data_IF_356414506595
#
_entry.id   IF_356414506595
#
_cell.length_a   1.000
_cell.length_b   1.000
_cell.length_c   1.000
_cell.angle_alpha   90.00
_cell.angle_beta   90.00
_cell.angle_gamma   90.00
#
_symmetry.space_group_name_H-M   'P 1'
#
loop_
_entity.id
_entity.type
_entity.pdbx_description
1 polymer ?
#
# COMPACT_ATOMS: atom_id res chain seq x y z
N UNK A 1 3.17 21.79 7.06
CA UNK A 1 1.81 21.34 7.14
C UNK A 1 1.41 19.85 5.83
N UNK A 2 0.65 19.39 6.42
CA UNK A 2 0.43 17.77 5.18
C UNK A 2 -1.13 18.18 4.46
N UNK A 3 -0.68 17.72 3.24
CA UNK A 3 -1.56 17.48 1.95
C UNK A 3 -2.62 16.20 2.21
N UNK A 4 -3.69 15.93 2.72
CA UNK A 4 -3.95 14.35 2.34
C UNK A 4 -4.37 14.50 0.89
N UNK A 5 -4.35 13.54 0.23
CA UNK A 5 -4.80 13.07 -1.24
C UNK A 5 -5.82 12.17 -0.63
N UNK A 6 -7.22 12.04 -0.96
CA UNK A 6 -8.16 11.13 -0.48
C UNK A 6 -8.43 10.24 -1.87
N UNK A 7 -8.85 8.74 -1.50
CA UNK A 7 -9.84 8.12 -2.86
C UNK A 7 -10.49 9.22 -3.50
N UNK A 8 -11.30 9.27 -4.57
CA UNK A 8 -12.43 9.31 -5.18
C UNK A 8 -13.45 8.98 -4.29
N UNK A 9 -14.41 9.95 -4.29
CA UNK A 9 -15.94 9.60 -3.44
C UNK A 9 -16.44 8.55 -3.81
N UNK A 10 -16.27 8.19 -4.94
CA UNK A 10 -16.92 6.87 -5.61
C UNK A 10 -16.06 5.60 -5.01
N UNK A 11 -14.91 5.62 -4.29
CA UNK A 11 -13.98 4.58 -4.46
C UNK A 11 -13.88 4.52 -2.56
N UNK A 12 -14.22 5.79 -1.83
CA UNK A 12 -14.92 5.73 -0.34
C UNK A 12 -15.30 4.92 0.16
N UNK A 13 -14.39 4.22 1.57
CA UNK A 13 -15.04 3.03 2.47
C UNK A 13 -16.42 3.78 2.95
N UNK A 14 -17.21 2.98 2.63
CA UNK A 14 -18.85 3.13 3.14
C UNK A 14 -19.60 1.91 3.75
N UNK A 15 -18.99 0.68 3.45
CA UNK A 15 -18.95 -0.54 3.88
C UNK A 15 -18.19 -1.02 4.20
N UNK A 16 -18.24 -2.46 4.32
CA UNK A 16 -17.00 -3.86 4.14
C UNK A 16 -17.08 -3.95 2.88
N UNK A 17 -17.53 -3.69 2.05
CA UNK A 17 -17.44 -3.51 0.32
C UNK A 17 -16.45 -2.61 -0.64
N UNK A 18 -15.97 -1.83 0.75
CA UNK A 18 -15.09 -0.09 0.28
C UNK A 18 -13.31 -0.71 0.79
N UNK A 19 -13.17 -1.62 1.48
CA UNK A 19 -12.10 -2.30 2.22
C UNK A 19 -11.17 -2.30 1.14
N UNK A 20 -10.89 -3.29 -0.19
CA UNK A 20 -10.03 -2.12 -1.36
C UNK A 20 -9.69 -1.52 -1.63
N UNK A 21 -10.41 -0.15 -0.99
CA UNK A 21 -9.68 1.41 -1.54
C UNK A 21 -9.59 1.48 0.03
N UNK A 22 -9.39 0.87 0.95
CA UNK A 22 -9.24 1.92 2.20
C UNK A 22 -7.14 2.54 2.71
N UNK A 23 -7.26 3.56 1.67
CA UNK A 23 -5.76 4.01 1.46
C UNK A 23 -5.95 5.12 1.28
N UNK A 24 -4.92 5.95 1.72
CA UNK A 24 -4.70 7.18 1.85
C UNK A 24 -3.16 7.69 1.23
N UNK A 25 -2.82 9.26 0.32
CA UNK A 25 -1.90 9.29 -0.03
C UNK A 25 -1.58 10.51 1.07
N UNK A 26 -0.48 10.39 1.31
CA UNK A 26 -0.24 11.79 2.37
C UNK A 26 0.92 12.50 1.58
N UNK A 27 0.90 13.73 1.50
CA UNK A 27 2.26 14.23 0.90
C UNK A 27 2.76 15.36 2.61
N UNK A 28 3.98 14.62 2.37
CA UNK A 28 4.61 15.92 3.36
C UNK A 28 5.21 16.85 2.60
N UNK A 29 5.08 18.69 3.26
CA UNK A 29 5.66 19.54 3.03
C UNK A 29 7.13 19.51 2.79
N UNK A 30 7.57 18.65 3.68
CA UNK A 30 9.23 18.97 3.37
C UNK A 30 9.63 17.46 3.38
N UNK A 31 10.18 16.79 2.51
CA UNK A 31 11.60 15.80 2.39
C UNK A 31 11.57 15.19 3.74
N UNK A 32 11.73 13.94 4.01
CA UNK A 32 12.21 13.75 5.18
C UNK A 32 13.31 13.01 4.72
N UNK A 33 14.48 13.50 5.46
CA UNK A 33 15.89 13.02 5.22
C UNK A 33 16.49 11.73 5.73
N UNK A 34 17.55 11.38 5.41
CA UNK A 34 17.78 9.37 6.35
C UNK A 34 16.57 8.98 6.87
N UNK A 35 15.68 9.05 5.98
CA UNK A 35 15.12 7.48 6.07
C UNK A 35 14.82 6.23 4.57
N UNK A 36 14.77 5.21 5.15
CA UNK A 36 14.57 3.95 4.26
C UNK A 36 13.41 4.28 3.52
N UNK A 37 13.67 4.10 2.40
CA UNK A 37 11.89 4.10 1.46
C UNK A 37 11.83 2.77 0.94
N UNK A 38 10.12 2.39 0.83
CA UNK A 38 10.49 0.70 0.60
C UNK A 38 9.60 1.20 -0.77
N UNK A 39 9.79 0.20 -1.88
CA UNK A 39 8.88 0.35 -3.26
C UNK A 39 7.97 -0.27 -2.81
N UNK A 40 7.01 0.14 -3.91
CA UNK A 40 5.75 -0.58 -4.48
C UNK A 40 5.97 -2.08 -4.72
N UNK A 41 5.01 -3.22 -4.53
CA UNK A 41 4.95 -4.16 -4.88
C UNK A 41 3.56 -4.10 -6.24
N UNK A 42 4.29 -4.06 -7.12
CA UNK A 42 3.09 -3.87 -8.37
C UNK A 42 2.34 -5.07 -8.79
N UNK A 43 2.27 -6.44 -8.53
CA UNK A 43 1.94 -7.40 -9.23
C UNK A 43 1.06 -7.89 -8.14
N UNK A 44 -0.21 -8.89 -8.72
CA UNK A 44 -0.64 -9.41 -6.99
C UNK A 44 0.22 -10.46 -6.31
N UNK A 45 0.52 -10.59 -5.42
CA UNK A 45 1.02 -11.52 -4.74
C UNK A 45 0.63 -13.12 -4.81
N UNK A 46 1.17 -13.88 -5.02
CA UNK A 46 0.32 -15.17 -5.31
C UNK A 46 -0.06 -15.69 -4.01
N UNK A 47 -1.02 -16.81 -3.76
CA UNK A 47 -1.61 -17.30 -2.67
C UNK A 47 -0.35 -17.98 -2.18
N UNK A 48 0.07 -18.38 -0.46
CA UNK A 48 0.70 -19.38 -0.34
C UNK A 48 1.84 -18.69 0.03
N UNK A 49 2.49 -17.21 -0.29
CA UNK A 49 2.92 -16.32 -0.20
C UNK A 49 3.61 -15.68 1.08
N UNK A 50 4.43 -16.04 1.48
CA UNK A 50 4.92 -15.62 3.31
C UNK A 50 5.37 -14.05 2.51
N UNK A 51 4.37 -13.57 4.06
CA UNK A 51 3.69 -11.85 3.77
C UNK A 51 4.82 -11.40 5.60
N UNK A 52 5.29 -10.46 5.15
CA UNK A 52 5.84 -9.62 6.76
C UNK A 52 4.57 -8.50 7.16
N UNK A 53 4.41 -8.29 8.12
CA UNK A 53 4.04 -7.03 8.64
C UNK A 53 4.93 -6.48 9.92
N UNK A 54 4.55 -5.19 10.05
CA UNK A 54 5.16 -4.14 11.19
C UNK A 54 4.05 -3.44 11.59
N UNK A 55 3.71 -3.39 13.26
CA UNK A 55 3.07 -1.96 13.63
C UNK A 55 3.65 -1.51 14.82
N UNK A 56 3.04 -0.69 15.08
CA UNK A 56 2.85 0.07 16.84
C UNK A 56 1.41 -0.32 17.69
N UNK A 57 1.01 -0.98 17.32
CA UNK A 57 -0.32 -1.42 17.51
C UNK A 57 -0.84 -2.39 18.95
N UNK A 58 -1.66 -2.68 19.69
CA UNK A 58 -1.78 -2.98 21.04
C UNK A 58 -0.94 -4.79 20.70
N UNK A 59 -0.61 -5.29 21.32
CA UNK A 59 -0.10 -6.49 21.72
C UNK A 59 -0.53 -7.40 22.05
N UNK A 60 -0.01 -8.68 22.04
CA UNK A 60 -0.80 -9.86 23.02
C UNK A 60 0.03 -11.52 22.47
N UNK A 61 -1.12 -12.44 22.56
CA UNK A 61 -0.84 -13.66 21.90
C UNK A 61 -1.82 -14.49 21.28
N UNK A 62 -2.07 -15.51 20.64
CA UNK A 62 -3.18 -15.95 19.59
C UNK A 62 -4.20 -16.34 21.14
N UNK A 63 -3.68 -16.52 22.37
CA UNK A 63 -4.83 -17.43 23.04
C UNK A 63 -5.32 -15.66 23.73
N UNK A 64 -4.23 -14.85 23.89
CA UNK A 64 -4.67 -13.42 24.74
C UNK A 64 -4.49 -12.29 24.41
N UNK A 65 -4.88 -11.55 22.56
CA UNK A 65 -5.23 -10.97 21.45
C UNK A 65 -5.10 -9.47 22.89
N UNK A 66 -4.82 -8.53 22.08
CA UNK A 66 -5.22 -7.14 22.25
C UNK A 66 -4.72 -6.73 23.86
N UNK A 67 -3.73 -7.33 24.66
CA UNK A 67 -3.49 -6.70 26.24
C UNK A 67 -3.31 -5.43 26.54
N UNK A 68 -2.18 -5.07 25.47
CA UNK A 68 -1.93 -3.82 25.85
C UNK A 68 -1.48 -2.83 24.89
N UNK A 69 -1.03 -1.38 24.63
CA UNK A 69 -0.33 -0.43 23.98
C UNK A 69 0.70 0.20 24.59
N UNK A 70 2.29 -0.26 24.49
CA UNK A 70 3.64 -0.01 25.10
C UNK A 70 4.53 0.68 24.30
N UNK A 71 3.78 1.48 22.50
CA UNK A 71 4.56 1.85 21.72
C UNK A 71 5.98 1.67 21.27
N UNK A 72 5.76 -0.10 21.36
CA UNK A 72 6.93 -0.72 21.12
C UNK A 72 6.69 -1.49 19.22
N UNK A 73 7.79 -0.94 18.66
CA UNK A 73 7.48 -1.59 17.13
C UNK A 73 7.51 -3.34 17.34
N UNK A 74 6.81 -3.98 17.05
CA UNK A 74 6.69 -5.42 16.39
C UNK A 74 6.70 -5.57 14.92
N UNK A 75 7.50 -6.59 14.80
CA UNK A 75 7.21 -7.14 13.11
C UNK A 75 6.39 -8.67 13.52
N UNK A 76 6.16 -9.36 12.20
CA UNK A 76 5.85 -11.02 12.13
C UNK A 76 5.53 -11.46 10.77
N UNK A 77 5.13 -12.68 10.82
CA UNK A 77 5.28 -13.58 9.57
C UNK A 77 3.55 -14.09 9.42
N UNK A 78 3.31 -14.62 8.40
CA UNK A 78 2.14 -15.03 7.87
C UNK A 78 2.02 -15.18 6.49
N UNK A 79 1.47 -16.25 6.13
CA UNK A 79 0.96 -17.36 4.77
C UNK A 79 -0.38 -16.28 4.25
N UNK A 80 -0.38 -15.75 2.79
CA UNK A 80 -1.05 -14.89 2.40
C UNK A 80 -2.34 -16.13 2.10
N UNK A 81 -3.38 -15.98 2.39
CA UNK A 81 -4.68 -16.73 1.95
C UNK A 81 -5.45 -16.53 1.55
N UNK A 82 -5.77 -14.98 1.43
CA UNK A 82 -6.76 -14.47 0.81
C UNK A 82 -6.56 -13.21 -0.29
N UNK A 83 -7.46 -13.50 -1.34
CA UNK A 83 -7.28 -12.52 -2.20
C UNK A 83 -8.28 -11.02 -2.99
N UNK A 84 -9.48 -11.97 -2.88
CA UNK A 84 -11.02 -11.30 -2.96
C UNK A 84 -11.19 -11.27 -1.25
N UNK A 85 -12.67 -10.02 -1.65
CA UNK A 85 -13.16 -10.09 -0.69
C UNK A 85 -13.98 -11.28 -0.57
N UNK A 86 -14.47 -11.42 -1.29
CA UNK A 86 -15.87 -12.64 -1.57
C UNK A 86 -15.07 -13.99 -0.60
N UNK A 87 -13.78 -14.25 -0.60
CA UNK A 87 -12.84 -15.15 0.00
C UNK A 87 -13.40 -14.87 1.45
N UNK A 88 -13.22 -14.04 2.19
CA UNK A 88 -14.01 -13.31 3.26
C UNK A 88 -15.29 -13.52 3.79
N UNK A 89 -16.70 -13.36 2.97
CA UNK A 89 -17.84 -13.46 3.28
C UNK A 89 -18.17 -14.79 2.88
N UNK A 90 -17.34 -15.82 2.41
CA UNK A 90 -18.17 -16.85 1.64
C UNK A 90 -17.02 -18.01 2.36
N UNK A 91 -15.69 -17.89 2.76
CA UNK A 91 -14.83 -18.72 3.41
C UNK A 91 -14.34 -20.06 2.15
N UNK A 92 -14.40 -18.96 1.29
CA UNK A 92 -14.26 -20.14 -0.43
C UNK A 92 -13.40 -19.43 -1.12
N UNK A 93 -12.23 -19.34 -1.60
CA UNK A 93 -11.36 -19.07 -2.51
C UNK A 93 -12.23 -18.96 -4.29
N UNK A 94 -12.11 -18.13 -4.40
CA UNK A 94 -12.70 -18.17 -5.84
C UNK A 94 -11.80 -17.10 -6.28
N UNK A 95 -10.76 -17.97 -7.28
CA UNK A 95 -9.90 -17.12 -8.32
C UNK A 95 -10.28 -15.91 -8.74
N UNK A 96 -11.79 -15.58 -9.50
CA UNK A 96 -12.07 -15.18 -10.72
C UNK A 96 -12.84 -13.97 -10.32
N UNK A 97 -12.50 -13.01 -9.25
CA UNK A 97 -12.66 -11.57 -8.73
C UNK A 97 -11.94 -10.63 -9.70
N UNK A 98 -11.81 -9.73 -10.51
CA UNK A 98 -10.81 -8.86 -10.86
C UNK A 98 -10.99 -7.17 -10.00
N UNK A 99 -12.51 -7.83 -9.52
CA UNK A 99 -12.98 -6.01 -9.81
C UNK A 99 -12.48 -5.05 -8.23
N UNK A 100 -12.06 -6.18 -7.04
CA UNK A 100 -11.99 -6.08 -5.81
C UNK A 100 -11.12 -7.04 -4.88
N UNK A 101 -9.61 -6.45 -4.60
CA UNK A 101 -8.54 -7.29 -4.56
C UNK A 101 -8.32 -6.78 -3.37
N UNK A 102 -8.25 -7.71 -2.26
CA UNK A 102 -7.68 -7.36 -0.71
C UNK A 102 -7.16 -8.68 -0.90
N UNK A 103 -5.68 -8.34 -0.13
CA UNK A 103 -4.96 -9.53 0.08
C UNK A 103 -5.06 -9.66 1.70
N UNK A 104 -4.92 -10.80 2.52
CA UNK A 104 -5.79 -11.37 3.59
C UNK A 104 -4.96 -12.60 4.05
N UNK A 105 -4.60 -12.54 5.53
CA UNK A 105 -3.95 -13.87 5.88
C UNK A 105 -5.34 -14.23 7.19
N UNK A 106 -5.07 -15.52 7.43
CA UNK A 106 -6.03 -16.55 8.93
C UNK A 106 -4.98 -16.14 9.84
N UNK A 107 -5.29 -15.96 11.07
CA UNK A 107 -4.35 -16.21 12.31
C UNK A 107 -4.69 -17.53 12.88
N UNK A 108 -3.68 -18.25 12.43
CA UNK A 108 -3.37 -19.98 12.78
C UNK A 108 -2.83 -20.40 13.87
N UNK A 109 -2.97 -21.38 15.06
CA UNK A 109 -2.20 -21.70 16.09
C UNK A 109 -1.24 -23.04 15.14
N UNK A 110 0.22 -22.49 15.62
CA UNK A 110 1.05 -23.34 15.17
C UNK A 110 1.56 -23.77 13.57
N UNK A 111 1.25 -22.35 13.12
CA UNK A 111 1.25 -22.58 11.59
C UNK A 111 3.11 -22.03 11.19
N UNK A 112 3.31 -20.81 11.60
CA UNK A 112 5.01 -20.54 11.91
C UNK A 112 5.45 -19.84 12.93
N UNK A 113 7.16 -20.04 13.44
CA UNK A 113 7.30 -19.65 14.32
C UNK A 113 7.08 -18.29 14.80
N UNK A 114 6.92 -17.43 13.86
CA UNK A 114 7.31 -15.93 14.02
C UNK A 114 5.34 -15.54 13.40
N UNK A 115 4.57 -16.17 13.54
CA UNK A 115 2.79 -16.03 12.95
C UNK A 115 2.43 -14.87 13.61
N UNK A 116 1.77 -13.96 13.24
CA UNK A 116 1.12 -13.00 13.55
C UNK A 116 -0.05 -12.05 13.26
N UNK A 117 -0.63 -11.04 13.48
CA UNK A 117 -2.05 -10.62 12.91
C UNK A 117 -1.48 -9.32 13.12
N UNK A 118 -2.01 -8.56 12.90
CA UNK A 118 -2.55 -6.38 12.92
C UNK A 118 -3.38 -7.03 14.01
N UNK A 119 -3.30 -5.69 14.79
CA UNK A 119 -4.14 -5.15 15.92
C UNK A 119 -4.94 -4.09 15.75
N UNK A 120 -5.60 -3.89 16.72
CA UNK A 120 -5.74 -2.11 16.96
C UNK A 120 -5.12 -1.36 17.14
N UNK A 121 -4.58 -0.39 16.07
CA UNK A 121 -3.60 0.79 15.99
C UNK A 121 -2.35 0.44 15.16
N UNK A 122 -2.98 -0.56 14.11
CA UNK A 122 -1.70 -1.27 13.31
C UNK A 122 -2.78 -0.40 11.72
N UNK A 123 -4.02 0.24 12.14
CA UNK A 123 -4.52 0.42 10.87
C UNK A 123 -3.73 1.56 10.08
N UNK A 124 -3.09 1.48 9.21
CA UNK A 124 -2.41 1.70 8.06
C UNK A 124 -1.04 1.66 8.11
N UNK A 125 -0.95 0.73 8.72
CA UNK A 125 0.63 -0.51 8.92
C UNK A 125 0.79 -1.73 7.32
N UNK A 126 2.04 -1.22 6.55
CA UNK A 126 2.24 -2.07 5.97
C UNK A 126 2.15 -3.65 5.62
N UNK A 127 1.64 -4.27 4.43
CA UNK A 127 2.13 -5.66 4.88
C UNK A 127 3.12 -5.74 3.13
N UNK A 128 4.18 -6.35 3.63
CA UNK A 128 5.18 -6.43 2.82
C UNK A 128 5.18 -8.19 1.87
N UNK A 129 5.89 -8.21 1.14
CA UNK A 129 6.45 -9.23 0.29
C UNK A 129 8.33 -8.98 0.37
N UNK A 130 8.75 -10.31 0.10
CA UNK A 130 9.75 -10.32 -0.21
C UNK A 130 10.38 -10.82 -1.33
N UNK A 131 10.24 -9.96 -2.37
CA UNK A 131 10.99 -10.21 -3.69
C UNK A 131 12.44 -10.36 -3.94
N UNK A 132 13.20 -10.86 -4.65
CA UNK A 132 14.65 -10.90 -5.01
C UNK A 132 15.41 -10.38 -3.71
N UNK A 133 15.31 -10.58 -2.63
CA UNK A 133 15.83 -10.18 -1.12
C UNK A 133 15.47 -9.12 -0.60
N UNK A 134 14.46 -7.92 -1.54
CA UNK A 134 14.21 -6.83 -1.09
C UNK A 134 12.42 -6.55 -0.64
N UNK A 135 12.42 -6.21 0.93
CA UNK A 135 10.82 -5.51 0.92
C UNK A 135 10.43 -4.62 0.15
N UNK A 136 8.82 -5.23 -0.42
CA UNK A 136 7.78 -4.60 -1.37
C UNK A 136 6.77 -4.11 -0.53
N UNK A 137 6.33 -2.58 -0.26
CA UNK A 137 4.62 -2.89 -0.08
C UNK A 137 3.78 -3.35 -1.09
N UNK A 138 3.48 -4.24 -0.35
CA UNK A 138 2.01 -5.35 -1.15
C UNK A 138 0.41 -5.19 -0.68
N UNK A 139 0.66 -3.83 0.62
CA UNK A 139 -0.81 -3.98 0.93
C UNK A 139 -0.65 -2.53 2.48
N UNK A 140 -1.88 -2.28 2.60
CA UNK A 140 -2.48 -1.44 3.81
C UNK A 140 -3.35 -1.68 4.69
N UNK A 141 -2.64 -2.05 5.78
CA UNK A 141 -3.88 -2.76 6.97
C UNK A 141 -4.94 -1.90 6.83
N UNK A 142 -6.21 -2.68 6.80
CA UNK A 142 -7.38 -2.03 6.75
C UNK A 142 -8.23 -2.43 7.73
N UNK A 143 -8.42 -4.27 7.85
CA UNK A 143 -9.16 -4.74 8.91
C UNK A 143 -9.30 -5.71 9.24
N UNK A 144 -9.75 -6.09 10.49
CA UNK A 144 -9.96 -7.45 11.18
C UNK A 144 -11.35 -7.72 11.50
N UNK A 145 -11.13 -9.51 10.91
CA UNK A 145 -12.54 -10.12 11.36
C UNK A 145 -12.23 -10.97 12.48
N UNK A 146 -12.81 -10.57 13.53
CA UNK A 146 -13.08 -11.66 14.88
C UNK A 146 -13.10 -12.96 14.35
N UNK A 147 -12.38 -13.89 15.12
CA UNK A 147 -13.19 -15.24 15.23
C UNK A 147 -14.21 -15.42 15.95
N UNK A 148 -14.77 -16.23 14.69
CA UNK A 148 -16.37 -16.49 14.99
C UNK A 148 -17.20 -17.12 16.34
N UNK A 149 -16.17 -18.15 16.97
CA UNK A 149 -16.33 -18.76 17.91
C UNK A 149 -16.09 -17.62 19.60
N UNK A 150 -14.68 -17.43 19.31
CA UNK A 150 -14.84 -16.57 20.23
C UNK A 150 -14.86 -14.92 20.61
N UNK A 151 -15.25 -14.48 19.39
CA UNK A 151 -15.29 -13.28 19.13
C UNK A 151 -14.80 -12.16 19.59
N UNK A 152 -12.80 -12.58 19.72
CA UNK A 152 -11.77 -11.74 20.12
C UNK A 152 -10.90 -12.25 18.67
N UNK A 153 -9.69 -11.29 18.66
CA UNK A 153 -8.69 -11.00 17.63
C UNK A 153 -7.23 -12.09 17.82
N UNK A 154 -7.77 -13.22 18.71
CA UNK A 154 -7.06 -14.33 18.70
C UNK A 154 -6.40 -15.31 17.74
N UNK A 155 -6.65 -16.60 17.43
CA UNK A 155 -6.66 -17.77 16.76
C UNK A 155 -7.64 -18.05 16.43
N UNK A 156 -7.44 -18.30 14.74
CA UNK A 156 -9.29 -18.45 14.01
C UNK A 156 -9.82 -17.08 13.35
N UNK A 157 -8.77 -15.62 13.94
CA UNK A 157 -9.37 -14.38 13.10
C UNK A 157 -8.74 -14.57 11.91
N UNK A 158 -8.96 -13.30 11.17
CA UNK A 158 -8.62 -12.61 9.71
C UNK A 158 -8.13 -11.39 10.15
N UNK A 159 -7.07 -10.94 9.05
CA UNK A 159 -6.58 -9.89 8.88
C UNK A 159 -6.79 -9.07 7.61
N UNK A 160 -6.98 -7.97 6.82
CA UNK A 160 -7.27 -7.59 5.59
C UNK A 160 -6.43 -6.44 5.07
N UNK A 161 -6.18 -6.28 3.94
CA UNK A 161 -5.43 -5.09 3.15
C UNK A 161 -5.55 -4.39 2.27
N UNK A 162 -6.09 -3.38 1.93
CA UNK A 162 -5.86 -2.91 0.34
C UNK A 162 -4.77 -3.06 -0.31
N UNK A 163 -5.06 -3.65 -1.44
CA UNK A 163 -3.73 -4.36 -2.17
C UNK A 163 -3.43 -2.99 -2.94
N UNK A 164 -2.06 -2.74 -2.66
CA UNK A 164 -1.18 -1.61 -3.42
C UNK A 164 -1.48 -1.89 -5.15
N UNK A 165 -1.69 -3.35 -5.47
CA UNK A 165 -1.62 -3.26 -7.19
C UNK A 165 -2.68 -3.19 -7.71
N UNK A 166 -4.21 -3.24 -7.00
CA UNK A 166 -5.69 -2.32 -6.81
C UNK A 166 -5.68 -1.40 -7.44
N UNK A 167 -4.94 -0.89 -6.18
CA UNK A 167 -4.80 1.14 -6.58
C UNK A 167 -3.71 1.20 -7.19
N UNK A 168 -2.73 0.77 -7.84
CA UNK A 168 -1.77 1.29 -8.05
C UNK A 168 -1.71 2.45 -9.52
N UNK A 169 -2.93 2.14 -10.38
CA UNK A 169 -3.26 3.10 -11.74
C UNK A 169 -3.41 4.58 -10.78
N UNK A 170 -4.27 4.55 -9.43
CA UNK A 170 -4.36 5.88 -8.40
C UNK A 170 -3.53 6.02 -7.83
N UNK A 171 -2.43 5.32 -7.21
CA UNK A 171 -1.31 5.95 -6.59
C UNK A 171 -0.60 6.50 -7.35
N UNK A 172 0.04 5.78 -8.58
CA UNK A 172 0.55 6.84 -9.86
C UNK A 172 -0.09 8.35 -10.30
N UNK A 173 -1.18 8.58 -10.13
CA UNK A 173 -1.77 9.53 -10.69
C UNK A 173 -2.06 10.58 -9.89
N UNK A 174 -2.03 10.08 -8.11
CA UNK A 174 -2.19 10.82 -7.61
C UNK A 174 -0.50 11.21 -6.48
N UNK A 175 0.16 10.55 -6.58
CA UNK A 175 1.72 10.68 -6.53
C UNK A 175 2.20 12.11 -6.62
N UNK A 176 2.52 12.61 -5.82
CA UNK A 176 3.06 14.14 -6.08
C UNK A 176 4.57 13.85 -6.75
N UNK A 177 5.39 12.76 -6.18
CA UNK A 177 6.69 12.28 -6.32
C UNK A 177 6.63 11.25 -7.35
N UNK A 178 6.80 11.87 -8.82
CA UNK A 178 7.10 10.92 -9.86
C UNK A 178 8.63 10.63 -10.03
N UNK A 179 9.31 9.56 -10.45
CA UNK A 179 10.41 8.83 -10.76
C UNK A 179 10.03 8.91 -12.30
N UNK A 180 10.72 9.75 -13.34
CA UNK A 180 10.51 9.71 -15.12
C UNK A 180 11.81 9.55 -15.03
N UNK A 181 12.50 8.41 -15.98
CA UNK A 181 13.06 8.28 -16.91
C UNK A 181 13.17 8.70 -18.47
N UNK A 182 14.20 8.80 -19.33
CA UNK A 182 14.49 9.04 -20.35
C UNK A 182 14.57 7.49 -20.78
N UNK A 183 13.59 7.70 -22.33
CA UNK A 183 13.53 6.15 -22.60
C UNK A 183 14.51 6.22 -24.14
N UNK A 184 14.90 7.37 -24.51
CA UNK A 184 15.68 7.35 -25.85
C UNK A 184 16.17 8.52 -26.38
N UNK A 185 16.80 9.15 -26.88
CA UNK A 185 17.40 10.60 -27.26
C UNK A 185 16.48 11.28 -28.04
N UNK A 186 16.36 12.42 -27.28
CA UNK A 186 15.53 14.02 -28.19
C UNK A 186 15.03 15.06 -26.84
N UNK A 187 14.48 15.39 -27.54
CA UNK A 187 13.82 16.56 -26.85
C UNK A 187 13.46 16.60 -25.42
N UNK A 188 13.74 17.61 -24.51
CA UNK A 188 13.00 17.61 -23.08
C UNK A 188 11.59 17.75 -22.96
N UNK A 189 11.41 18.74 -24.26
CA UNK A 189 9.54 19.17 -24.32
C UNK A 189 8.71 17.91 -24.92
N UNK A 190 9.48 17.17 -25.30
CA UNK A 190 8.45 15.48 -25.67
C UNK A 190 8.44 14.49 -25.24
N UNK A 191 6.65 14.64 -24.13
CA UNK A 191 6.66 13.63 -23.43
C UNK A 191 6.91 12.26 -23.93
N UNK A 192 7.16 11.85 -25.36
CA UNK A 192 7.14 10.64 -25.87
C UNK A 192 8.40 10.00 -25.42
N UNK A 193 9.63 11.15 -25.15
CA UNK A 193 10.94 10.53 -24.27
C UNK A 193 10.75 10.18 -22.65
N UNK A 194 9.70 10.13 -22.31
CA UNK A 194 9.54 9.98 -20.90
C UNK A 194 8.88 8.98 -20.78
N UNK A 195 9.04 8.17 -19.70
CA UNK A 195 8.20 6.79 -19.22
C UNK A 195 7.21 7.36 -18.55
N UNK A 196 6.99 8.23 -17.86
CA UNK A 196 5.56 8.60 -17.68
C UNK A 196 4.36 9.67 -19.08
N UNK A 197 5.20 9.41 -20.48
CA UNK A 197 4.76 10.05 -21.17
C UNK A 197 4.64 12.10 -21.22
N UNK A 198 4.84 12.16 -19.83
CA UNK A 198 5.04 13.65 -19.74
C UNK A 198 6.37 13.91 -19.51
N UNK A 199 6.33 15.12 -20.67
CA UNK A 199 8.02 16.57 -19.82
C UNK A 199 7.85 17.10 -18.93
N UNK A 200 8.89 16.59 -17.99
CA UNK A 200 9.71 17.15 -16.42
C UNK A 200 9.10 18.39 -16.72
N UNK A 201 8.93 18.95 -17.40
CA UNK A 201 8.87 20.64 -17.46
C UNK A 201 7.54 21.09 -17.69
N UNK A 202 6.93 20.23 -17.30
CA UNK A 202 5.22 20.94 -17.45
C UNK A 202 4.97 20.99 -16.08
N UNK A 203 5.65 21.86 -15.41
CA UNK A 203 5.07 22.78 -14.53
C UNK A 203 4.35 24.12 -14.95
N UNK A 204 3.01 23.52 -14.99
CA UNK A 204 1.54 24.63 -15.21
C UNK A 204 1.63 25.75 -14.01
N UNK A 205 1.89 26.88 -14.25
CA UNK A 205 1.73 27.76 -12.74
C UNK A 205 -0.39 27.57 -13.24
N UNK A 206 -0.95 27.23 -12.38
CA UNK A 206 -2.23 26.97 -12.38
C UNK A 206 -3.30 28.33 -13.00
N UNK A 207 -2.52 29.40 -12.10
CA UNK A 207 -3.44 30.63 -12.24
C UNK A 207 -1.66 32.02 -12.27
N UNK A 208 -2.17 33.02 -12.90
CA UNK A 208 -1.93 34.30 -12.80
C UNK A 208 -1.45 34.32 -11.19
N UNK A 209 -2.03 33.98 -10.29
CA UNK A 209 -1.82 34.40 -9.12
C UNK A 209 -0.56 33.29 -8.27
N UNK A 210 0.13 33.19 -9.41
CA UNK A 210 1.26 31.62 -8.28
C UNK A 210 0.72 30.48 -7.91
N UNK A 211 -0.41 30.06 -7.23
CA UNK A 211 -0.98 29.05 -6.79
C UNK A 211 -0.36 28.02 -7.67
N UNK A 212 0.47 27.46 -6.96
CA UNK A 212 1.53 26.03 -7.15
C UNK A 212 0.40 24.99 -6.75
N UNK A 213 -0.15 24.45 -7.68
CA UNK A 213 -0.69 22.88 -7.22
C UNK A 213 0.81 21.93 -6.84
N UNK A 214 0.46 21.46 -5.71
CA UNK A 214 1.76 21.04 -4.96
C UNK A 214 2.65 19.97 -6.06
N UNK A 215 3.64 20.90 -5.71
CA UNK A 215 4.91 20.39 -6.84
C UNK A 215 5.03 19.40 -6.89
N UNK A 216 5.03 18.89 -7.95
CA UNK A 216 5.00 17.47 -8.08
C UNK A 216 6.64 17.53 -8.51
N UNK A 217 7.23 17.41 -7.02
CA UNK A 217 8.57 16.96 -7.94
C UNK A 217 8.89 15.68 -8.41
N UNK A 218 9.31 15.82 -9.23
CA UNK A 218 9.99 14.25 -9.90
C UNK A 218 11.36 14.21 -10.08
N UNK A 219 11.63 12.97 -9.39
CA UNK A 219 13.19 12.43 -9.39
C UNK A 219 13.50 12.32 -11.44
N UNK A 220 14.42 13.04 -12.16
CA UNK A 220 14.54 12.55 -13.47
C UNK A 220 15.33 12.09 -13.66
N UNK A 221 15.65 10.75 -13.91
CA UNK A 221 16.89 9.93 -14.59
C UNK A 221 16.78 10.19 -16.11
N UNK A 222 18.25 10.73 -16.48
CA UNK A 222 18.71 11.16 -17.69
C UNK A 222 19.64 9.50 -18.15
N UNK A 223 18.99 8.57 -18.55
CA UNK A 223 19.80 7.76 -19.56
C UNK A 223 20.13 7.67 -20.95
N UNK A 224 19.55 9.11 -21.69
CA UNK A 224 19.83 8.86 -22.44
C UNK A 224 20.23 10.49 -23.17
N UNK A 225 21.03 10.89 -24.33
CA UNK A 225 21.37 12.47 -24.41
C UNK A 225 19.62 13.55 -24.59
N UNK A 226 19.44 13.96 -23.81
CA UNK A 226 18.20 14.84 -24.05
C UNK A 226 18.81 16.56 -24.16
N UNK A 227 18.23 17.04 -25.55
CA UNK A 227 18.85 18.26 -25.61
C UNK A 227 17.51 18.90 -24.68
N UNK A 228 18.04 20.47 -24.07
CA UNK A 228 17.19 21.54 -23.51
C UNK A 228 16.78 22.54 -24.61
N UNK A 229 16.08 22.88 -24.83
CA UNK A 229 15.24 23.88 -25.66
C UNK A 229 14.70 24.86 -24.99
#
# INVERSE_FOLDING_TARGET
>A
TTSFIKLPEDRRYSTFNGASYDLALISLKEPLINITTYKLYSELPPLNSKVFISGFGLHGTGSLPDLNFDKNKRWGTNILSIISEEDVINGISTNNSPDKVILGFYFDENKDQFESMISLGDSGSPLFIKNNGQFLVAGIASWIKKNPETQNRGYGSAAGFASIQQNLQWINENNSLRDVSSLKNGEWSLGSNWSDRASPSNFIPLDSNYNFEAAKYYSVNIFHSINLN
#
